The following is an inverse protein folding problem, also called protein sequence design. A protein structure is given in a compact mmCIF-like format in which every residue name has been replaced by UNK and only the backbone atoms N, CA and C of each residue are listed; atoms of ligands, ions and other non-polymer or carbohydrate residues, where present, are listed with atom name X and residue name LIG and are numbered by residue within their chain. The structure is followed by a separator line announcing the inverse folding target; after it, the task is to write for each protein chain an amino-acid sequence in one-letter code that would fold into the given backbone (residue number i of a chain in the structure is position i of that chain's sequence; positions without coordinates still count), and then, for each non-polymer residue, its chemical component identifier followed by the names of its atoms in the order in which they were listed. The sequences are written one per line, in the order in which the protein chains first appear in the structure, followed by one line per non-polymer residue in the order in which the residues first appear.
data_IF_676612252342
#
_entry.id   IF_676612252342
#
_cell.length_a   1.000
_cell.length_b   1.000
_cell.length_c   1.000
_cell.angle_alpha   90.00
_cell.angle_beta   90.00
_cell.angle_gamma   90.00
#
_symmetry.space_group_name_H-M   'P 1'
#
loop_
_entity.id
_entity.type
_entity.pdbx_description
1 polymer ?
#
# COMPACT_ATOMS: atom_id res chain seq x y z
N UNK A 1 -5.09 15.65 -8.90
CA UNK A 1 -6.63 15.64 -10.01
C UNK A 1 -6.31 16.47 -10.56
N UNK A 2 -5.91 17.81 -10.76
CA UNK A 2 -6.07 18.69 -11.65
C UNK A 2 -4.57 18.23 -12.55
N UNK A 3 -3.06 17.97 -11.96
CA UNK A 3 -2.51 17.16 -12.83
C UNK A 3 -2.65 15.66 -13.83
N UNK A 4 -3.57 15.23 -13.56
CA UNK A 4 -4.00 13.93 -14.39
C UNK A 4 -3.77 12.85 -13.57
N UNK A 5 -3.24 13.09 -12.31
CA UNK A 5 -2.46 11.58 -10.95
C UNK A 5 -4.09 10.82 -11.28
N UNK A 6 -3.92 9.72 -11.51
CA UNK A 6 -5.05 8.47 -11.60
C UNK A 6 -5.07 7.83 -10.14
N UNK A 7 -3.78 7.49 -9.21
CA UNK A 7 -3.54 7.02 -7.87
C UNK A 7 -2.90 8.24 -7.12
N UNK A 8 -3.42 7.52 -5.79
CA UNK A 8 -2.77 8.58 -4.52
C UNK A 8 -2.87 7.31 -3.46
N UNK A 9 -1.41 7.61 -2.79
CA UNK A 9 -0.68 6.64 -1.98
C UNK A 9 -0.81 7.26 -0.22
N UNK A 10 -2.30 6.99 0.16
CA UNK A 10 -2.41 7.98 1.59
C UNK A 10 -0.95 7.74 2.92
N UNK A 11 -0.01 7.51 3.17
CA UNK A 11 1.06 7.03 4.12
C UNK A 11 0.11 7.88 5.32
N UNK A 12 0.03 9.11 5.64
CA UNK A 12 -0.72 9.61 6.55
C UNK A 12 -1.40 8.88 7.39
N UNK A 13 -1.17 8.85 8.83
CA UNK A 13 -2.23 8.39 10.07
C UNK A 13 -2.84 9.47 10.43
N UNK A 14 -4.04 9.55 11.19
CA UNK A 14 -4.96 10.27 11.71
C UNK A 14 -4.86 11.75 11.01
N UNK A 15 -5.46 11.65 9.49
CA UNK A 15 -6.33 12.28 8.97
C UNK A 15 -7.81 13.05 9.20
N UNK A 16 -7.58 13.93 9.60
CA UNK A 16 -9.09 14.49 9.59
C UNK A 16 -10.08 14.11 8.82
N UNK A 17 -11.28 13.25 8.85
CA UNK A 17 -12.80 13.26 7.76
C UNK A 17 -11.81 12.79 6.70
N UNK A 18 -11.13 11.63 6.82
CA UNK A 18 -10.13 11.04 5.91
C UNK A 18 -11.57 10.05 4.59
N UNK A 19 -12.65 10.22 5.39
CA UNK A 19 -13.94 9.61 4.25
C UNK A 19 -14.17 10.55 3.21
N UNK A 20 -14.26 12.12 3.78
CA UNK A 20 -14.06 13.11 3.14
C UNK A 20 -13.33 13.15 1.82
N UNK A 21 -11.96 13.20 2.33
CA UNK A 21 -10.70 13.13 1.45
C UNK A 21 -10.64 12.10 0.13
N UNK A 22 -11.31 10.34 0.87
CA UNK A 22 -11.18 9.92 -0.03
C UNK A 22 -12.13 9.76 -1.29
N UNK A 23 -13.31 10.44 -0.78
CA UNK A 23 -14.21 10.80 -2.12
C UNK A 23 -14.18 11.78 -2.89
N UNK A 24 -13.33 12.81 -2.54
CA UNK A 24 -12.72 13.78 -3.28
C UNK A 24 -11.92 13.03 -4.55
N UNK A 25 -10.98 12.22 -3.94
CA UNK A 25 -10.20 11.62 -4.51
C UNK A 25 -10.94 10.95 -5.64
N UNK A 26 -11.73 10.19 -5.25
CA UNK A 26 -12.35 9.14 -6.34
C UNK A 26 -13.15 9.86 -6.94
N UNK A 27 -14.24 11.03 -6.34
CA UNK A 27 -14.99 11.86 -7.60
C UNK A 27 -14.07 12.60 -8.62
N UNK A 28 -12.84 12.86 -8.75
CA UNK A 28 -12.31 13.15 -9.70
C UNK A 28 -11.71 11.81 -10.61
N UNK A 29 -11.91 10.65 -10.55
CA UNK A 29 -11.01 9.29 -11.26
C UNK A 29 -9.79 8.73 -10.48
N UNK A 30 -9.22 9.52 -9.52
CA UNK A 30 -8.17 8.92 -9.20
C UNK A 30 -8.85 7.58 -8.27
N UNK A 31 -7.71 6.72 -7.61
CA UNK A 31 -8.12 5.62 -6.78
C UNK A 31 -6.81 6.09 -5.32
N UNK A 32 -7.12 5.63 -4.36
CA UNK A 32 -6.47 5.63 -2.89
C UNK A 32 -6.42 4.60 -2.47
N UNK A 33 -5.05 4.32 -1.95
CA UNK A 33 -4.84 2.80 -1.16
C UNK A 33 -4.51 4.05 0.21
N UNK A 34 -4.63 3.51 1.53
CA UNK A 34 -4.91 3.97 2.61
C UNK A 34 -6.09 5.05 2.73
N UNK A 35 -6.15 6.10 3.99
CA UNK A 35 -4.70 6.49 4.78
C UNK A 35 -4.21 5.33 5.48
N UNK A 36 -3.28 6.00 6.10
CA UNK A 36 -2.49 5.18 7.17
C UNK A 36 -2.12 3.78 6.81
N UNK A 37 -1.38 3.77 5.42
CA UNK A 37 -0.48 3.18 4.88
C UNK A 37 1.14 3.00 5.12
N UNK A 38 1.50 1.72 5.44
CA UNK A 38 2.82 1.76 4.88
C UNK A 38 3.68 1.55 3.84
N UNK A 39 2.50 1.75 3.08
CA UNK A 39 2.99 1.81 1.00
C UNK A 39 3.14 0.59 0.14
N UNK A 40 3.77 0.86 -0.41
CA UNK A 40 3.69 -0.25 -1.84
C UNK A 40 5.00 -0.25 -2.43
N UNK A 41 5.41 -1.59 -2.55
CA UNK A 41 6.38 -2.41 -3.47
C UNK A 41 5.49 -3.19 -4.27
N UNK A 42 6.66 -3.23 -5.95
CA UNK A 42 5.98 -4.38 -6.76
C UNK A 42 7.70 -4.62 -7.49
N UNK A 43 7.72 -5.99 -7.45
CA UNK A 43 9.08 -6.40 -7.56
C UNK A 43 9.47 -6.18 -9.05
N UNK A 44 8.18 -6.39 -9.69
CA UNK A 44 7.92 -6.33 -11.74
C UNK A 44 8.38 -4.97 -12.23
N UNK A 45 8.34 -3.82 -11.44
CA UNK A 45 8.51 -2.68 -12.09
C UNK A 45 9.74 -2.12 -11.37
N UNK A 46 9.80 -2.77 -10.22
CA UNK A 46 11.54 -1.98 -9.17
C UNK A 46 10.78 -0.95 -8.21
N UNK A 47 9.54 -1.05 -8.08
CA UNK A 47 8.53 -0.16 -7.57
C UNK A 47 8.78 -0.29 -5.90
N UNK A 48 9.43 0.45 -5.28
CA UNK A 48 9.70 0.71 -3.49
C UNK A 48 9.28 1.85 -3.20
N UNK A 49 7.83 2.27 -2.44
CA UNK A 49 7.47 3.12 -2.18
C UNK A 49 6.87 2.26 -0.83
N UNK A 50 7.68 2.09 0.03
CA UNK A 50 6.95 1.51 1.35
C UNK A 50 8.10 1.43 2.68
N UNK A 51 7.65 0.77 3.91
CA UNK A 51 8.62 0.47 4.69
C UNK A 51 8.97 -0.53 4.70
N UNK A 52 9.93 -1.00 4.63
CA UNK A 52 10.58 -2.36 4.96
C UNK A 52 11.83 -2.81 3.76
N UNK A 53 12.14 -4.55 4.20
CA UNK A 53 13.02 -4.51 3.39
C UNK A 53 12.44 -6.05 2.25
N UNK A 54 12.32 -5.92 1.45
CA UNK A 54 11.65 -6.86 0.50
C UNK A 54 12.46 -7.55 -1.06
N UNK A 55 12.62 -8.78 -0.54
CA UNK A 55 13.17 -9.55 -1.27
C UNK A 55 12.51 -9.51 -2.35
N UNK A 56 12.79 -9.79 -3.85
CA UNK A 56 12.05 -10.17 -5.24
C UNK A 56 11.51 -11.67 -4.72
N UNK A 57 10.63 -12.11 -5.42
CA UNK A 57 10.10 -13.31 -5.33
C UNK A 57 9.03 -13.23 -5.75
N UNK A 58 8.07 -14.65 -5.47
CA UNK A 58 6.67 -15.18 -6.28
C UNK A 58 5.68 -14.75 -5.11
N UNK A 59 5.71 -14.43 -3.77
CA UNK A 59 4.82 -14.41 -2.68
C UNK A 59 3.99 -12.82 -3.16
N UNK A 60 3.09 -12.69 -3.15
CA UNK A 60 2.57 -11.34 -3.06
C UNK A 60 1.35 -11.38 -1.10
N UNK A 61 1.88 -10.34 -0.97
CA UNK A 61 1.50 -9.77 0.58
C UNK A 61 0.48 -8.48 0.78
N UNK A 62 -0.79 -8.58 1.14
CA UNK A 62 -1.63 -7.28 1.07
C UNK A 62 -2.13 -7.21 2.39
N UNK A 63 -2.16 -6.29 3.31
CA UNK A 63 -2.26 -6.40 4.83
C UNK A 63 -2.78 -4.75 5.01
N UNK A 64 -4.53 -5.18 5.86
CA UNK A 64 -4.48 -4.15 6.45
C UNK A 64 -3.36 -2.96 7.68
N UNK A 65 -2.94 -3.86 8.26
CA UNK A 65 -1.61 -3.61 9.20
C UNK A 65 -0.47 -3.69 8.25
N UNK A 66 -0.02 -2.70 8.41
CA UNK A 66 1.28 -2.28 7.44
C UNK A 66 2.30 -3.46 8.38
N UNK A 67 2.15 -3.40 9.72
CA UNK A 67 3.19 -4.01 10.84
C UNK A 67 2.82 -5.20 10.38
N UNK A 68 1.96 -5.79 10.03
CA UNK A 68 1.38 -7.59 10.22
C UNK A 68 2.44 -8.14 8.87
N UNK A 69 1.93 -7.05 7.68
CA UNK A 69 2.63 -7.60 6.56
C UNK A 69 3.46 -6.98 5.95
N UNK A 70 4.69 -6.44 6.99
CA UNK A 70 6.21 -6.14 6.93
C UNK A 70 6.62 -7.61 7.83
N UNK A 71 5.86 -7.83 9.18
CA UNK A 71 6.62 -9.29 9.56
C UNK A 71 6.13 -10.69 8.74
N UNK A 72 5.07 -10.72 7.90
CA UNK A 72 4.85 -11.34 7.13
C UNK A 72 5.97 -11.58 5.96
N UNK A 73 6.19 -10.63 5.86
CA UNK A 73 7.64 -10.35 4.76
C UNK A 73 8.87 -11.00 5.16
N UNK A 74 9.28 -10.59 6.38
CA UNK A 74 10.15 -10.79 7.08
C UNK A 74 10.27 -12.08 7.56
N UNK A 75 9.48 -12.97 8.23
CA UNK A 75 9.24 -14.53 7.67
C UNK A 75 8.67 -14.82 6.42
N UNK A 76 8.82 -14.80 5.26
CA UNK A 76 8.84 -14.98 4.30
C UNK A 76 10.33 -15.13 3.42
N UNK A 77 10.93 -14.33 3.90
CA UNK A 77 12.46 -14.10 3.48
C UNK A 77 13.41 -15.13 4.48
N UNK A 78 12.63 -15.56 6.30
CA UNK A 78 13.83 -16.29 6.48
C UNK A 78 13.30 -17.42 5.80
N UNK A 79 12.40 -18.17 5.19
CA UNK A 79 12.20 -19.13 4.97
C UNK A 79 12.93 -19.36 3.57
N UNK A 80 13.40 -18.50 3.03
CA UNK A 80 13.89 -18.60 1.51
C UNK A 80 12.80 -17.96 0.46
N UNK A 81 11.89 -17.55 1.04
CA UNK A 81 10.89 -16.77 0.05
C UNK A 81 11.15 -15.12 -0.42
N UNK A 82 10.81 -14.86 -1.37
CA UNK A 82 10.84 -13.09 -1.79
C UNK A 82 9.11 -12.81 -2.05
N UNK A 83 8.78 -11.42 -1.84
CA UNK A 83 7.87 -10.77 -2.59
C UNK A 83 7.36 -10.34 -3.81
N UNK A 84 7.04 -10.67 -4.35
CA UNK A 84 6.55 -10.37 -5.32
C UNK A 84 5.88 -8.94 -5.64
N UNK A 85 4.85 -8.66 -4.56
CA UNK A 85 4.16 -7.39 -4.26
C UNK A 85 3.16 -7.38 -2.65
N UNK A 86 4.15 -5.93 -2.27
CA UNK A 86 3.72 -5.98 -1.12
C UNK A 86 2.73 -4.51 -0.80
N UNK A 87 1.16 -5.06 -0.52
CA UNK A 87 0.32 -3.51 -0.32
C UNK A 87 -0.02 -3.44 0.89
N UNK A 88 0.00 -2.26 1.76
CA UNK A 88 -0.41 -1.99 3.01
C UNK A 88 -1.85 -1.14 2.94
N UNK A 89 -2.56 -1.88 2.75
CA UNK A 89 -4.01 -1.37 2.37
C UNK A 89 -4.93 0.30 3.08
N UNK A 90 -3.74 -0.06 4.73
CA UNK A 90 -4.54 0.83 5.45
C UNK A 90 -5.97 1.51 6.12
N UNK A 91 -6.40 2.55 5.88
CA UNK A 91 -7.62 2.57 6.45
C UNK A 91 -8.93 2.07 5.26
N UNK A 92 -8.70 1.58 4.25
CA UNK A 92 -9.68 0.88 2.89
C UNK A 92 -10.68 1.58 2.64
N UNK A 93 -10.52 3.03 2.47
CA UNK A 93 -11.63 4.28 2.05
C UNK A 93 -11.95 4.24 0.59
N UNK A 94 -11.25 3.17 -0.45
CA UNK A 94 -11.76 3.29 -1.65
C UNK A 94 -10.71 1.57 -2.12
N UNK A 95 -9.73 1.49 -2.23
CA UNK A 95 -9.09 0.39 -2.65
C UNK A 95 -8.84 -0.40 -1.81
N UNK A 96 -9.72 -2.01 -1.39
CA UNK A 96 -9.73 -2.39 -0.54
C UNK A 96 -8.78 -4.32 -0.96
N UNK A 97 -9.33 -5.34 0.10
CA UNK A 97 -8.57 -6.71 0.06
C UNK A 97 -9.88 -7.01 -0.83
#
# INVERSE_FOLDING_TARGET
LALGVRGVLGITAGVPDASALAARITAGGARLIGPSSLGLYDARTSLHIAWGDFRAGGLAVISQSGQVGTEIALLARRSGLGISRFVSVGGQLDVTT
#
